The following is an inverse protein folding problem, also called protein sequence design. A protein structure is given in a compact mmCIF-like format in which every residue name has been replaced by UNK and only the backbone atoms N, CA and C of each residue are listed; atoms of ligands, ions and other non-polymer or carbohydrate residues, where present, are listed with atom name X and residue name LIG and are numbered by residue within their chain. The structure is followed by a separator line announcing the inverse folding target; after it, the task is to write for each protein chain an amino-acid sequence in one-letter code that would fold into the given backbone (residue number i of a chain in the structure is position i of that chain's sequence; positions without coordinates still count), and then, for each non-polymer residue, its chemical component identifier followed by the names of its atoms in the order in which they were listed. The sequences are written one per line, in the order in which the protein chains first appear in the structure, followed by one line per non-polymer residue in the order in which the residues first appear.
data_IF_193113627400
#
_entry.id   IF_193113627400
#
_cell.length_a   1.000
_cell.length_b   1.000
_cell.length_c   1.000
_cell.angle_alpha   90.00
_cell.angle_beta   90.00
_cell.angle_gamma   90.00
#
_symmetry.space_group_name_H-M   'P 1'
#
loop_
_entity.id
_entity.type
_entity.pdbx_description
1 polymer ?
#
# COMPACT_ATOMS: atom_id res chain seq x y z
N UNK A 1 -9.93 -10.79 47.39
CA UNK A 1 -10.35 -12.08 46.11
C UNK A 1 -10.23 -11.07 44.52
N UNK A 2 -9.53 -11.33 43.67
CA UNK A 2 -9.12 -10.45 42.40
C UNK A 2 -11.24 -11.04 41.87
N UNK A 3 -11.40 -9.55 41.96
CA UNK A 3 -12.41 -9.84 40.82
C UNK A 3 -12.52 -10.32 39.53
N UNK A 4 -13.67 -10.55 39.13
CA UNK A 4 -13.70 -11.34 37.79
C UNK A 4 -13.15 -10.23 36.34
N UNK A 5 -13.31 -8.99 36.96
CA UNK A 5 -13.00 -8.35 35.49
C UNK A 5 -11.77 -7.30 36.07
N UNK A 6 -10.67 -7.55 37.21
CA UNK A 6 -9.58 -7.46 37.59
C UNK A 6 -9.05 -8.62 36.26
N UNK A 7 -8.85 -9.73 36.61
CA UNK A 7 -8.35 -11.03 35.58
C UNK A 7 -8.41 -10.74 34.26
N UNK A 8 -9.57 -10.23 33.82
CA UNK A 8 -10.01 -9.56 32.30
C UNK A 8 -9.00 -8.69 32.25
N UNK A 9 -9.43 -7.48 33.41
CA UNK A 9 -8.32 -6.45 32.25
C UNK A 9 -7.03 -7.08 32.38
N UNK A 10 -6.34 -7.72 33.74
CA UNK A 10 -4.91 -8.52 33.45
C UNK A 10 -4.78 -9.13 32.10
N UNK A 11 -4.76 -9.60 31.67
CA UNK A 11 -5.22 -10.20 30.58
C UNK A 11 -4.88 -9.81 29.59
N UNK A 12 -5.87 -9.05 29.05
CA UNK A 12 -5.96 -7.56 27.68
C UNK A 12 -4.78 -7.52 28.04
N UNK A 13 -4.36 -6.48 29.13
CA UNK A 13 -3.39 -5.38 29.10
C UNK A 13 -2.29 -6.14 28.46
N UNK A 14 -1.74 -7.45 29.14
CA UNK A 14 -0.49 -8.43 28.65
C UNK A 14 -0.87 -8.93 27.05
N UNK A 15 -1.64 -8.77 26.93
CA UNK A 15 -1.95 -8.85 25.37
C UNK A 15 -1.83 -7.81 24.54
N UNK A 16 -1.74 -6.91 24.69
CA UNK A 16 -2.02 -5.43 24.34
C UNK A 16 -0.19 -5.32 24.15
N UNK A 17 0.47 -5.52 25.51
CA UNK A 17 2.06 -5.19 25.62
C UNK A 17 2.24 -6.66 24.59
N UNK A 18 2.23 -7.90 24.76
CA UNK A 18 2.71 -8.71 23.27
C UNK A 18 2.50 -8.08 21.91
N UNK A 19 1.35 -7.10 21.77
CA UNK A 19 1.10 -7.07 20.00
C UNK A 19 2.09 -5.63 20.07
N UNK A 20 2.18 -4.89 20.93
CA UNK A 20 3.00 -3.58 21.16
C UNK A 20 4.32 -4.27 20.70
N UNK A 21 4.70 -5.05 21.63
CA UNK A 21 6.47 -5.82 21.29
C UNK A 21 6.09 -5.72 19.92
N UNK A 22 5.53 -6.95 19.33
CA UNK A 22 5.69 -6.96 18.20
C UNK A 22 5.73 -6.23 17.42
N UNK A 23 5.06 -5.45 17.01
CA UNK A 23 4.54 -4.15 15.86
C UNK A 23 6.46 -3.46 16.60
N UNK A 24 7.04 -3.18 17.41
CA UNK A 24 7.98 -2.70 17.64
C UNK A 24 9.17 -3.06 16.75
N UNK A 25 9.24 -4.54 17.41
CA UNK A 25 10.42 -5.70 16.45
C UNK A 25 10.23 -5.38 15.18
N UNK A 26 9.20 -5.27 14.75
CA UNK A 26 9.10 -5.18 12.92
C UNK A 26 9.73 -3.50 12.80
N UNK A 27 8.99 -3.06 13.46
CA UNK A 27 9.65 -1.77 12.87
C UNK A 27 11.30 -1.46 13.37
N UNK A 28 12.01 -2.16 14.31
CA UNK A 28 13.29 -1.92 14.15
C UNK A 28 13.77 -2.43 13.48
N UNK A 29 13.11 -4.29 12.78
CA UNK A 29 13.75 -4.57 11.54
C UNK A 29 13.95 -3.33 10.38
N UNK A 30 13.47 -2.35 10.44
CA UNK A 30 13.05 -1.19 8.98
C UNK A 30 14.67 -0.58 9.21
N UNK A 31 15.19 -0.28 10.70
CA UNK A 31 16.31 0.03 10.99
C UNK A 31 17.34 -0.29 10.42
N UNK A 32 17.49 -2.19 10.03
CA UNK A 32 18.48 -3.12 9.74
C UNK A 32 18.32 -3.72 8.29
N UNK A 33 17.68 -3.01 7.80
CA UNK A 33 16.86 -3.98 6.11
C UNK A 33 18.56 -3.87 4.94
N UNK A 34 19.24 -3.62 5.68
CA UNK A 34 20.52 -3.54 4.53
C UNK A 34 21.49 -4.87 4.79
N UNK A 35 20.99 -5.55 6.21
CA UNK A 35 21.21 -7.32 6.79
C UNK A 35 20.40 -8.24 6.07
N UNK A 36 20.83 -8.94 5.51
CA UNK A 36 19.98 -10.18 4.44
C UNK A 36 19.18 -10.57 5.73
N UNK A 37 19.31 -11.14 6.81
CA UNK A 37 18.17 -12.02 7.22
C UNK A 37 17.14 -10.80 7.99
N UNK A 38 18.01 -9.89 8.06
CA UNK A 38 16.98 -8.62 8.90
C UNK A 38 16.20 -8.43 8.09
N UNK A 39 16.40 -8.32 6.65
CA UNK A 39 15.18 -7.77 5.45
C UNK A 39 14.22 -9.26 5.64
N UNK A 40 14.98 -10.35 5.49
CA UNK A 40 14.04 -11.57 5.19
C UNK A 40 12.67 -11.98 6.34
N UNK A 41 13.66 -11.29 7.76
CA UNK A 41 12.48 -11.75 8.83
C UNK A 41 11.25 -10.60 8.63
N UNK A 42 11.96 -9.23 7.91
CA UNK A 42 10.78 -7.71 7.71
C UNK A 42 9.57 -8.23 6.94
N UNK A 43 10.29 -8.86 5.79
CA UNK A 43 9.35 -9.24 4.45
C UNK A 43 8.21 -10.55 5.33
N UNK A 44 8.51 -11.54 6.67
CA UNK A 44 7.97 -12.43 7.07
C UNK A 44 6.57 -11.52 7.83
N UNK A 45 7.11 -10.51 8.32
CA UNK A 45 6.29 -9.98 9.94
C UNK A 45 5.45 -9.01 8.93
N UNK A 46 5.97 -8.20 7.84
CA UNK A 46 5.08 -6.72 7.27
C UNK A 46 4.02 -6.84 6.73
N UNK A 47 3.21 -8.87 6.83
CA UNK A 47 1.82 -9.47 6.23
C UNK A 47 0.99 -8.75 7.50
N UNK A 48 0.93 -9.03 8.50
CA UNK A 48 0.62 -9.60 9.93
C UNK A 48 0.25 -7.81 10.75
N UNK A 49 0.70 -7.11 10.64
CA UNK A 49 0.82 -5.80 11.03
C UNK A 49 -0.55 -5.23 10.81
N UNK A 50 -0.90 -5.08 9.78
CA UNK A 50 -2.42 -4.79 9.69
C UNK A 50 -3.39 -5.23 10.87
N UNK A 51 -3.31 -6.56 10.75
CA UNK A 51 -3.97 -7.17 12.01
C UNK A 51 -3.91 -6.83 13.21
N UNK A 52 -2.88 -6.81 13.10
CA UNK A 52 -1.91 -6.22 14.80
C UNK A 52 -2.59 -5.07 14.92
N UNK A 53 -2.56 -4.21 14.08
CA UNK A 53 -2.87 -2.60 14.32
C UNK A 53 -4.53 -2.70 15.04
N UNK A 54 -5.23 -3.59 14.36
CA UNK A 54 -6.13 -3.40 14.29
C UNK A 54 -7.12 -4.08 15.66
N UNK A 55 -6.22 -5.50 15.79
CA UNK A 55 -6.35 -5.92 17.55
C UNK A 55 -5.97 -5.02 18.51
N UNK A 56 -5.11 -4.42 18.54
CA UNK A 56 -4.55 -3.37 19.73
C UNK A 56 -5.74 -2.38 19.62
N UNK A 57 -6.15 -1.27 18.08
CA UNK A 57 -7.46 -0.81 18.60
C UNK A 57 -8.36 -1.01 19.62
N UNK A 58 -8.73 -2.75 19.27
CA UNK A 58 -10.00 -3.14 19.73
C UNK A 58 -9.49 -3.46 21.62
N UNK A 59 -8.49 -3.58 21.57
CA UNK A 59 -7.65 -3.83 22.91
C UNK A 59 -7.64 -3.17 23.89
N UNK A 60 -7.05 -1.49 23.57
CA UNK A 60 -7.10 -0.08 23.72
C UNK A 60 -8.90 -0.17 24.42
N UNK A 61 -9.56 0.45 23.49
CA UNK A 61 -10.92 0.05 23.56
C UNK A 61 -11.87 -0.74 24.82
N UNK A 62 -11.57 -1.92 24.39
CA UNK A 62 -11.86 -2.94 25.34
C UNK A 62 -11.01 -2.62 27.12
N UNK A 63 -10.30 -2.25 27.41
CA UNK A 63 -9.09 -2.48 28.11
C UNK A 63 -10.29 -0.65 28.40
N UNK A 64 -10.14 -0.18 28.16
CA UNK A 64 -10.76 1.89 28.52
C UNK A 64 -12.05 1.49 28.85
N UNK A 65 -12.98 0.49 28.19
CA UNK A 65 -14.34 0.06 28.93
C UNK A 65 -14.38 -0.24 30.40
N UNK A 66 -13.69 -1.10 30.74
CA UNK A 66 -13.34 -2.26 31.60
C UNK A 66 -12.79 -1.00 32.38
N UNK A 67 -12.24 0.02 32.96
CA UNK A 67 -11.35 0.51 33.53
C UNK A 67 -12.38 1.27 33.66
N UNK A 68 -13.26 1.96 33.50
CA UNK A 68 -14.14 3.01 33.08
C UNK A 68 -15.57 2.32 34.58
N UNK A 69 -15.88 0.94 33.83
CA UNK A 69 -16.72 -0.08 34.85
C UNK A 69 -15.86 -0.15 36.14
N UNK A 70 -14.72 -0.55 36.19
CA UNK A 70 -14.15 -0.69 37.46
C UNK A 70 -13.63 0.20 38.13
N UNK A 71 -14.40 1.39 37.68
CA UNK A 71 -13.89 2.68 38.40
C UNK A 71 -12.41 3.75 38.76
N UNK A 72 -11.69 2.97 37.85
CA UNK A 72 -10.22 2.96 38.07
C UNK A 72 -9.74 4.39 37.44
N UNK A 73 -9.85 5.36 38.49
CA UNK A 73 -9.48 6.99 37.98
C UNK A 73 -7.90 6.73 37.18
N UNK A 74 -7.80 5.99 36.22
CA UNK A 74 -7.14 5.87 35.15
C UNK A 74 -7.16 7.27 33.74
N UNK A 75 -6.33 7.75 33.54
CA UNK A 75 -6.65 8.91 32.44
C UNK A 75 -6.83 7.75 31.38
N UNK A 76 -8.17 7.86 30.95
CA UNK A 76 -8.24 7.22 29.13
C UNK A 76 -7.45 7.74 28.23
N UNK A 77 -6.57 6.99 27.45
CA UNK A 77 -5.61 7.49 26.43
C UNK A 77 -5.42 6.92 25.41
N UNK A 78 -5.89 7.25 24.58
CA UNK A 78 -5.62 6.75 23.02
C UNK A 78 -4.10 7.00 22.69
N UNK A 79 -2.97 7.71 23.22
CA UNK A 79 -1.66 8.18 22.76
C UNK A 79 -1.17 6.76 22.51
N UNK A 80 -1.50 5.61 23.11
CA UNK A 80 -0.41 4.27 22.58
C UNK A 80 -0.75 4.12 21.28
N UNK A 81 -2.03 4.20 20.43
CA UNK A 81 -2.79 3.87 19.48
C UNK A 81 -2.13 5.04 18.72
N UNK A 82 -1.42 6.41 18.62
CA UNK A 82 -1.01 7.05 17.72
C UNK A 82 0.31 6.53 17.55
N UNK A 83 0.88 6.35 18.48
CA UNK A 83 2.43 5.39 18.69
C UNK A 83 2.58 4.34 17.67
N UNK A 84 1.41 3.05 17.91
CA UNK A 84 1.23 2.43 16.79
C UNK A 84 0.76 2.95 15.03
N UNK A 85 0.47 4.08 15.29
CA UNK A 85 0.20 4.23 13.86
C UNK A 85 1.34 4.78 13.13
N UNK A 86 2.31 5.66 13.89
CA UNK A 86 3.44 6.03 13.49
C UNK A 86 4.51 4.80 12.89
N UNK A 87 4.51 3.86 13.47
CA UNK A 87 5.31 2.89 13.53
C UNK A 87 4.48 1.57 12.52
N UNK A 88 3.00 1.40 12.74
CA UNK A 88 2.70 0.80 11.04
C UNK A 88 2.96 1.58 9.93
N UNK A 89 2.91 3.00 10.10
CA UNK A 89 3.12 4.02 8.85
C UNK A 89 4.30 3.65 8.15
N UNK A 90 5.50 3.90 9.22
CA UNK A 90 6.92 3.78 8.93
C UNK A 90 7.03 1.91 7.98
N UNK A 91 6.90 1.07 8.73
CA UNK A 91 6.53 0.09 8.35
C UNK A 91 6.00 -0.70 6.78
N UNK A 92 4.88 0.43 6.89
CA UNK A 92 4.57 0.16 5.08
C UNK A 92 5.04 0.87 4.21
N UNK A 93 6.01 2.08 4.84
CA UNK A 93 6.59 2.94 4.16
C UNK A 93 7.94 1.84 3.34
N UNK A 94 8.56 1.41 4.34
CA UNK A 94 9.19 0.79 4.26
C UNK A 94 8.60 -0.59 3.16
N UNK A 95 8.35 -1.27 3.52
CA UNK A 95 7.57 -2.02 2.60
C UNK A 95 7.58 -1.87 0.89
N UNK A 96 6.63 -1.11 1.11
CA UNK A 96 6.29 0.13 -0.18
C UNK A 96 7.88 0.03 -0.97
N UNK A 97 8.96 0.40 -0.46
CA UNK A 97 10.33 1.01 -0.93
C UNK A 97 10.83 -0.49 -1.41
N UNK A 98 10.56 -1.53 -0.82
CA UNK A 98 11.07 -2.78 -1.00
C UNK A 98 10.56 -3.45 -2.41
N UNK A 99 9.35 -3.30 -2.70
CA UNK A 99 8.29 -3.56 -3.48
C UNK A 99 8.30 -2.85 -4.83
N UNK A 100 8.87 -1.76 -5.09
CA UNK A 100 9.36 -1.03 -6.35
C UNK A 100 9.77 -1.56 -7.23
N UNK A 101 9.47 -2.37 -8.67
CA UNK A 101 9.94 -2.80 -9.44
C UNK A 101 11.06 -1.92 -10.03
N UNK A 102 12.05 -3.30 -10.08
CA UNK A 102 13.36 -2.30 -10.35
C UNK A 102 13.10 -1.81 -11.93
N UNK A 103 13.23 -0.63 -12.38
CA UNK A 103 13.17 0.32 -13.62
C UNK A 103 13.64 -1.12 -14.53
N UNK A 104 12.60 -1.15 -15.10
CA UNK A 104 13.26 -2.15 -16.81
C UNK A 104 14.91 -1.77 -17.39
N UNK A 105 15.19 -2.36 -17.38
CA UNK A 105 16.96 -2.45 -17.86
C UNK A 105 16.63 -2.14 -19.11
N UNK A 106 16.82 -1.56 -20.20
CA UNK A 106 16.72 -1.45 -21.41
C UNK A 106 17.85 -2.09 -21.91
N UNK A 107 17.84 -2.77 -23.67
CA UNK A 107 19.26 -3.31 -24.17
C UNK A 107 19.55 -2.98 -25.33
N UNK A 108 20.89 -3.60 -25.09
CA UNK A 108 22.43 -2.98 -25.89
C UNK A 108 23.30 -3.57 -26.79
N UNK A 109 23.98 -2.58 -27.76
CA UNK A 109 24.57 -2.79 -29.14
C UNK A 109 26.12 -1.94 -29.30
N UNK A 110 26.37 -2.47 -30.07
CA UNK A 110 27.92 -3.08 -30.17
C UNK A 110 28.54 -2.09 -30.46
N UNK A 111 30.22 -1.58 -29.62
CA UNK A 111 31.09 -1.49 -30.52
C UNK A 111 32.23 -2.24 -30.24
N UNK A 112 33.39 -1.96 -30.76
CA UNK A 112 34.49 -3.05 -31.40
C UNK A 112 35.53 -3.15 -30.21
N UNK A 113 36.04 -4.38 -29.68
CA UNK A 113 36.98 -4.49 -28.68
C UNK A 113 38.56 -3.90 -29.03
N UNK A 114 38.42 -3.67 -27.85
CA UNK A 114 40.59 -3.59 -27.65
C UNK A 114 40.38 -3.79 -26.16
N UNK A 115 41.21 -5.09 -25.78
CA UNK A 115 41.61 -5.54 -24.75
C UNK A 115 42.08 -4.50 -23.39
N UNK A 116 40.83 -4.83 -22.15
CA UNK A 116 42.07 -5.06 -21.14
C UNK A 116 41.26 -5.54 -20.02
N UNK A 117 41.53 -6.79 -19.72
CA UNK A 117 41.09 -7.68 -18.09
C UNK A 117 39.97 -6.78 -17.16
N UNK A 118 39.76 -7.25 -17.09
CA UNK A 118 38.40 -7.83 -15.53
C UNK A 118 37.58 -6.40 -14.70
N UNK A 119 36.70 -6.38 -15.80
CA UNK A 119 35.34 -5.81 -14.85
C UNK A 119 33.95 -6.27 -15.48
N UNK A 120 32.83 -6.01 -14.87
CA UNK A 120 31.19 -6.58 -15.11
C UNK A 120 30.72 -6.28 -15.74
N UNK A 121 30.54 -6.73 -16.69
CA UNK A 121 30.19 -6.59 -18.10
C UNK A 121 28.97 -5.95 -18.36
N UNK A 122 28.86 -4.52 -18.14
CA UNK A 122 27.53 -3.39 -18.45
C UNK A 122 27.56 -3.74 -19.92
N UNK A 123 26.34 -4.54 -20.03
CA UNK A 123 26.08 -4.54 -21.93
C UNK A 123 25.24 -2.99 -21.94
N UNK A 124 25.54 -2.50 -22.59
CA UNK A 124 25.41 -1.20 -23.22
C UNK A 124 24.72 -0.81 -24.11
N UNK A 125 23.45 -0.03 -24.27
CA UNK A 125 22.19 0.30 -24.94
C UNK A 125 22.64 0.46 -26.59
N UNK A 126 21.56 0.15 -27.32
CA UNK A 126 21.99 0.86 -29.00
C UNK A 126 20.68 1.87 -28.53
N UNK A 127 20.57 2.96 -28.92
CA UNK A 127 19.46 4.10 -28.58
C UNK A 127 18.49 3.95 -29.59
N UNK A 128 17.63 3.24 -29.39
CA UNK A 128 16.40 3.56 -30.06
C UNK A 128 16.45 4.92 -30.39
N UNK A 129 15.88 4.97 -32.21
CA UNK A 129 16.01 6.48 -32.60
C UNK A 129 14.31 6.50 -32.77
N UNK A 130 13.58 7.17 -32.18
CA UNK A 130 12.32 6.82 -31.85
C UNK A 130 12.04 8.24 -33.11
N UNK A 131 11.01 8.19 -34.41
CA UNK A 131 10.79 8.76 -35.02
C UNK A 131 10.34 10.11 -34.36
N UNK A 132 10.64 11.19 -35.21
CA UNK A 132 10.44 12.84 -34.34
C UNK A 132 9.41 12.83 -34.58
N UNK A 133 8.14 13.02 -33.94
CA UNK A 133 6.65 13.30 -34.46
C UNK A 133 6.85 15.07 -34.56
N UNK A 134 6.64 15.68 -35.67
CA UNK A 134 6.97 16.96 -35.78
C UNK A 134 5.40 17.63 -35.40
N UNK A 135 4.09 17.25 -35.22
CA UNK A 135 2.70 17.44 -34.92
C UNK A 135 2.31 17.77 -36.46
N UNK A 136 3.33 17.40 -37.61
CA UNK A 136 2.09 17.38 -38.73
C UNK A 136 1.37 16.77 -39.12
N UNK A 137 0.00 17.22 -39.62
CA UNK A 137 -1.20 16.51 -39.27
C UNK A 137 -0.75 15.37 -40.74
N UNK A 138 -0.34 15.57 -41.62
CA UNK A 138 0.02 14.18 -42.50
C UNK A 138 0.49 13.13 -41.71
N UNK A 139 1.60 13.25 -40.60
CA UNK A 139 2.08 12.46 -40.22
C UNK A 139 0.97 11.46 -39.24
N UNK A 140 0.05 11.91 -39.19
CA UNK A 140 -0.75 11.57 -37.61
C UNK A 140 -1.49 10.50 -37.81
N UNK A 141 -1.76 9.81 -39.39
CA UNK A 141 -2.42 8.54 -39.28
C UNK A 141 -1.29 7.54 -39.06
N UNK A 142 0.08 7.39 -39.24
CA UNK A 142 1.31 6.86 -38.76
C UNK A 142 1.64 6.69 -37.22
N UNK A 143 1.41 7.80 -36.97
CA UNK A 143 1.38 8.28 -35.43
C UNK A 143 0.70 7.19 -34.76
N UNK A 144 -0.58 7.66 -35.14
CA UNK A 144 -1.87 6.86 -34.56
C UNK A 144 -1.89 5.09 -34.54
N UNK A 145 -1.30 4.92 -35.68
CA UNK A 145 -1.26 3.43 -35.67
C UNK A 145 0.12 3.03 -35.23
N UNK A 146 1.35 3.03 -34.67
CA UNK A 146 2.26 3.33 -34.23
C UNK A 146 1.38 3.13 -32.91
N UNK A 147 0.88 4.06 -31.82
CA UNK A 147 0.45 3.87 -30.94
C UNK A 147 -0.36 2.95 -30.76
N UNK A 148 -1.49 2.16 -31.20
CA UNK A 148 -2.76 1.60 -31.56
C UNK A 148 -1.78 0.31 -31.42
N UNK A 149 -0.62 0.01 -32.07
CA UNK A 149 0.01 -1.13 -31.77
C UNK A 149 0.81 -1.46 -30.46
N UNK A 150 1.53 -0.41 -29.83
CA UNK A 150 1.99 -0.47 -28.20
C UNK A 150 0.77 -0.67 -27.55
N UNK A 151 -0.30 -0.75 -27.28
CA UNK A 151 -1.59 -0.60 -26.72
C UNK A 151 -2.26 -1.97 -26.87
N UNK A 152 -1.88 -2.66 -28.03
CA UNK A 152 -2.71 -3.81 -28.11
C UNK A 152 -2.66 -4.96 -27.15
N UNK A 153 -1.57 -4.96 -26.29
CA UNK A 153 -1.18 -5.67 -25.71
C UNK A 153 -1.83 -5.65 -24.09
N UNK A 154 -3.02 -6.19 -23.57
CA UNK A 154 -2.90 -5.86 -21.91
C UNK A 154 -4.28 -4.75 -21.49
N UNK A 155 -5.32 -4.93 -22.01
CA UNK A 155 -6.86 -4.10 -20.88
C UNK A 155 -7.75 -4.27 -21.57
N UNK A 156 -8.54 -5.24 -21.66
CA UNK A 156 -9.75 -6.04 -21.25
C UNK A 156 -9.68 -7.27 -20.64
N UNK A 157 -10.32 -7.06 -19.38
CA UNK A 157 -11.93 -6.77 -18.95
C UNK A 157 -12.11 -5.58 -17.84
N UNK A 158 -12.80 -4.50 -18.12
CA UNK A 158 -13.25 -3.53 -17.16
C UNK A 158 -14.44 -3.07 -17.66
N UNK A 159 -15.07 -3.89 -18.51
CA UNK A 159 -16.45 -3.27 -19.01
C UNK A 159 -17.47 -4.32 -18.79
N UNK A 160 -17.14 -5.12 -17.72
CA UNK A 160 -18.38 -6.73 -17.67
C UNK A 160 -19.24 -6.02 -16.30
N UNK A 161 -19.14 -4.81 -15.29
CA UNK A 161 -19.92 -4.57 -14.53
C UNK A 161 -21.39 -4.13 -14.66
N UNK A 162 -21.37 -3.58 -15.57
CA UNK A 162 -23.17 -2.19 -15.88
C UNK A 162 -23.98 -3.34 -16.81
N UNK A 163 -24.10 -4.88 -15.94
CA UNK A 163 -25.20 -5.59 -15.94
C UNK A 163 -25.30 -6.59 -14.94
N UNK A 164 -26.21 -6.50 -13.71
CA UNK A 164 -27.31 -7.97 -13.60
C UNK A 164 -27.32 -6.50 -12.26
N UNK A 165 -28.97 -6.76 -12.01
CA UNK A 165 -29.92 -6.43 -11.41
C UNK A 165 -29.97 -6.03 -10.25
N UNK A 166 -30.46 -5.05 -9.56
CA UNK A 166 -30.65 -4.51 -7.88
C UNK A 166 -31.72 -5.09 -7.78
N UNK A 167 -31.24 -6.55 -6.61
CA UNK A 167 -31.86 -7.06 -5.53
C UNK A 167 -31.12 -7.34 -4.70
N UNK A 168 -31.08 -5.95 -3.53
CA UNK A 168 -31.88 -6.12 -2.27
C UNK A 168 -31.74 -4.98 -1.47
N UNK A 169 -32.33 -4.29 -1.16
CA UNK A 169 -32.68 -3.15 -0.20
C UNK A 169 -31.73 -2.99 0.72
N UNK A 170 -30.80 -1.64 0.84
CA UNK A 170 -30.70 -1.19 1.60
C UNK A 170 -30.46 0.59 1.49
N UNK A 171 -30.92 1.01 2.80
CA UNK A 171 -31.74 2.29 2.50
C UNK A 171 -30.26 3.14 2.85
N UNK A 172 -30.35 4.03 1.40
CA UNK A 172 -29.30 4.72 1.30
C UNK A 172 -29.54 6.14 2.23
N UNK A 173 -28.61 6.60 3.12
CA UNK A 173 -28.17 7.95 3.75
C UNK A 173 -28.47 9.23 2.68
N UNK A 174 -29.00 10.16 3.14
CA UNK A 174 -29.01 11.51 2.06
C UNK A 174 -27.61 12.09 1.77
N UNK A 175 -26.74 11.90 2.82
CA UNK A 175 -25.19 12.09 2.30
C UNK A 175 -24.30 11.52 1.02
N UNK A 176 -25.06 9.79 1.30
CA UNK A 176 -24.37 9.04 -0.34
C UNK A 176 -24.83 9.77 -1.27
N UNK A 177 -26.19 10.11 -1.72
CA UNK A 177 -27.13 10.45 -2.76
C UNK A 177 -26.47 11.68 -3.35
N UNK A 178 -25.94 12.69 -2.36
CA UNK A 178 -25.39 13.92 -2.33
C UNK A 178 -23.71 13.65 -3.59
N UNK A 179 -22.97 12.98 -2.60
CA UNK A 179 -21.94 12.52 -3.51
C UNK A 179 -21.92 12.04 -4.46
N UNK A 180 -23.12 11.35 -4.74
CA UNK A 180 -22.89 10.46 -6.51
C UNK A 180 -23.37 11.22 -7.36
N UNK A 181 -24.77 12.54 -7.00
CA UNK A 181 -24.91 13.55 -7.73
C UNK A 181 -23.76 14.14 -7.84
N UNK A 182 -22.86 14.84 -7.34
CA UNK A 182 -21.45 15.44 -7.07
C UNK A 182 -20.65 14.89 -8.14
N UNK A 183 -20.32 13.56 -8.29
CA UNK A 183 -19.37 13.12 -8.88
C UNK A 183 -20.37 12.73 -10.50
N UNK A 184 -21.34 12.97 -10.64
CA UNK A 184 -21.97 12.58 -12.11
C UNK A 184 -22.09 14.37 -12.60
N UNK A 185 -22.13 15.04 -12.07
CA UNK A 185 -22.07 16.52 -12.27
C UNK A 185 -20.42 16.93 -12.91
N UNK A 186 -19.62 16.59 -11.88
CA UNK A 186 -18.25 17.04 -12.26
C UNK A 186 -18.09 16.05 -13.67
N UNK A 187 -18.05 15.14 -14.11
CA UNK A 187 -18.28 13.99 -14.86
C UNK A 187 -18.30 15.17 -16.39
N UNK A 188 -19.86 15.50 -16.49
CA UNK A 188 -20.50 16.40 -17.24
C UNK A 188 -19.73 17.41 -17.79
N UNK A 189 -19.22 18.21 -17.13
CA UNK A 189 -18.26 19.85 -16.84
C UNK A 189 -17.34 19.14 -17.95
N UNK A 190 -16.46 17.63 -17.68
CA UNK A 190 -15.26 17.29 -18.61
C UNK A 190 -15.48 16.89 -19.55
N UNK A 191 -16.52 17.07 -20.44
CA UNK A 191 -17.13 16.10 -21.60
C UNK A 191 -17.51 17.74 -22.69
N UNK A 192 -17.51 18.79 -21.79
CA UNK A 192 -17.81 20.14 -22.78
C UNK A 192 -17.05 20.77 -23.00
#
# INVERSE_FOLDING_TARGET
MTTSQEIELKVLTSKKEQIFAYMQETYDLTKKLADKNSLNSFKRRVFTVESMKQDFKQLIERINMLEIEMNVQRPLGFKDVDTMEDMYGTIKYADKLLNVPAAPTAPASPVISVNNETTESFVKLQRLELPSFNGDIADWPLFYNLFKMTNSWTLVPYLAFLALPFTHTYFLDSQSLVLIINQLLLIQSLVM
#
